data_IF_764630759741
#
_entry.id   IF_764630759741
#
_cell.length_a   1.000
_cell.length_b   1.000
_cell.length_c   1.000
_cell.angle_alpha   90.00
_cell.angle_beta   90.00
_cell.angle_gamma   90.00
#
_symmetry.space_group_name_H-M   'P 1'
#
loop_
_entity.id
_entity.type
_entity.pdbx_description
1 polymer ?
#
# COMPACT_ATOMS: atom_id res chain seq x y z
N UNK A 1 -46.81 10.91 -67.66
CA UNK A 1 -47.59 10.47 -65.79
C UNK A 1 -46.67 10.03 -64.95
N UNK A 2 -45.38 10.46 -64.55
CA UNK A 2 -44.47 9.80 -63.83
C UNK A 2 -43.93 11.07 -62.83
N UNK A 3 -44.56 11.47 -61.60
CA UNK A 3 -43.64 12.06 -60.80
C UNK A 3 -41.95 11.64 -60.17
N UNK A 4 -41.31 12.84 -60.58
CA UNK A 4 -40.12 12.68 -59.59
C UNK A 4 -40.16 13.18 -58.68
N UNK A 5 -40.05 11.95 -57.26
CA UNK A 5 -39.51 12.53 -55.88
C UNK A 5 -38.34 13.33 -55.96
N UNK A 6 -37.87 14.12 -55.13
CA UNK A 6 -36.94 14.60 -54.46
C UNK A 6 -36.42 14.39 -53.22
N UNK A 7 -35.52 13.63 -52.96
CA UNK A 7 -35.36 12.74 -51.74
C UNK A 7 -33.96 14.13 -51.35
N UNK A 8 -34.76 14.70 -49.62
CA UNK A 8 -33.48 15.42 -49.36
C UNK A 8 -33.01 14.94 -48.64
N UNK A 9 -31.76 15.07 -48.63
CA UNK A 9 -30.30 14.62 -47.47
C UNK A 9 -30.44 15.61 -46.40
N UNK A 10 -31.14 15.14 -44.86
CA UNK A 10 -30.85 15.84 -43.66
C UNK A 10 -29.52 14.87 -43.16
N UNK A 11 -28.54 15.51 -42.92
CA UNK A 11 -27.28 15.24 -42.38
C UNK A 11 -27.47 15.91 -40.59
N UNK A 12 -28.03 14.42 -39.91
CA UNK A 12 -28.29 14.30 -38.72
C UNK A 12 -26.90 14.57 -37.89
N UNK A 13 -26.00 15.44 -37.71
CA UNK A 13 -24.78 15.57 -36.39
C UNK A 13 -25.20 14.95 -34.91
N UNK A 14 -24.99 13.72 -34.88
CA UNK A 14 -25.09 13.27 -33.29
C UNK A 14 -23.95 14.24 -32.76
N UNK A 15 -24.24 14.78 -31.53
CA UNK A 15 -23.18 14.93 -30.30
C UNK A 15 -23.46 13.87 -29.66
N UNK A 16 -22.35 13.86 -29.68
CA UNK A 16 -22.12 12.36 -28.56
C UNK A 16 -22.04 12.88 -27.13
N UNK A 17 -23.01 13.16 -26.50
CA UNK A 17 -22.51 13.70 -24.64
C UNK A 17 -22.10 12.14 -24.19
N UNK A 18 -20.75 12.41 -23.89
CA UNK A 18 -19.57 11.94 -22.87
C UNK A 18 -20.56 11.57 -21.73
N UNK A 19 -21.01 10.88 -20.95
CA UNK A 19 -21.32 10.50 -19.61
C UNK A 19 -19.82 9.89 -18.64
N UNK A 20 -19.94 10.78 -17.67
CA UNK A 20 -18.70 10.41 -16.59
C UNK A 20 -19.24 8.97 -16.17
N UNK A 21 -19.16 7.71 -16.64
CA UNK A 21 -18.98 6.93 -15.71
C UNK A 21 -18.26 6.93 -14.27
N UNK A 22 -19.15 7.09 -13.40
CA UNK A 22 -18.82 6.95 -12.23
C UNK A 22 -18.30 5.42 -11.76
N UNK A 23 -16.78 5.12 -11.69
CA UNK A 23 -16.47 3.92 -11.28
C UNK A 23 -16.85 3.03 -10.19
N UNK A 24 -18.21 2.40 -10.34
CA UNK A 24 -18.47 1.37 -9.43
C UNK A 24 -17.00 0.54 -9.01
N UNK A 25 -16.59 1.45 -7.26
CA UNK A 25 -16.14 0.42 -6.55
C UNK A 25 -15.99 -0.72 -6.70
N UNK A 26 -14.86 -1.78 -6.63
CA UNK A 26 -15.12 -3.38 -7.10
C UNK A 26 -15.45 -3.82 -5.67
N UNK A 27 -17.04 -4.58 -6.54
CA UNK A 27 -17.84 -5.20 -5.45
C UNK A 27 -17.30 -6.45 -4.76
N UNK A 28 -15.61 -6.87 -4.85
CA UNK A 28 -14.55 -8.04 -4.31
C UNK A 28 -13.75 -7.50 -4.52
N UNK A 29 -12.97 -7.39 -3.13
CA UNK A 29 -12.18 -7.24 -2.73
C UNK A 29 -11.46 -8.62 -3.11
N UNK A 30 -9.84 -9.03 -3.42
CA UNK A 30 -9.38 -10.26 -4.00
C UNK A 30 -9.56 -10.82 -2.70
N UNK A 31 -9.54 -12.30 -3.14
CA UNK A 31 -9.41 -13.55 -2.06
C UNK A 31 -8.46 -14.43 -1.98
N UNK A 32 -7.32 -13.92 -3.50
CA UNK A 32 -5.93 -14.95 -3.31
C UNK A 32 -5.22 -14.40 -2.14
N UNK A 33 -4.76 -15.52 -1.28
CA UNK A 33 -3.87 -15.82 -0.64
C UNK A 33 -2.38 -14.98 -0.90
N UNK A 34 -1.96 -14.31 0.56
CA UNK A 34 -0.73 -14.24 0.33
C UNK A 34 0.38 -15.27 -0.06
N UNK A 35 1.59 -15.33 -0.81
CA UNK A 35 2.80 -16.23 -0.87
C UNK A 35 2.72 -16.79 0.03
N UNK A 36 3.54 -17.87 0.23
CA UNK A 36 3.43 -19.07 1.14
C UNK A 36 5.28 -19.38 1.33
N UNK A 37 5.64 -18.77 0.37
CA UNK A 37 7.39 -18.63 0.17
C UNK A 37 8.00 -17.42 1.24
N UNK A 38 7.05 -16.07 1.00
CA UNK A 38 7.59 -15.17 1.74
C UNK A 38 6.98 -15.30 2.51
N UNK A 39 7.47 -14.64 3.81
CA UNK A 39 7.51 -14.27 5.24
C UNK A 39 6.43 -15.84 6.19
N UNK A 40 7.28 -16.78 5.47
CA UNK A 40 7.20 -18.45 6.23
C UNK A 40 7.64 -18.06 7.80
N UNK A 41 8.57 -17.64 8.25
CA UNK A 41 9.13 -17.30 9.41
C UNK A 41 8.50 -15.42 9.97
N UNK A 42 8.86 -14.91 10.91
CA UNK A 42 8.38 -13.80 11.68
C UNK A 42 9.47 -13.14 10.78
N UNK A 43 9.64 -11.94 10.50
CA UNK A 43 10.08 -10.96 9.81
C UNK A 43 11.10 -10.44 11.13
N UNK A 44 12.24 -10.30 10.71
CA UNK A 44 13.45 -9.97 11.98
C UNK A 44 13.97 -8.82 11.17
N UNK A 45 13.88 -7.46 11.88
CA UNK A 45 14.87 -6.44 11.44
C UNK A 45 14.55 -5.05 12.22
N UNK A 46 14.98 -3.75 12.05
CA UNK A 46 14.67 -2.60 12.36
C UNK A 46 13.51 -1.39 11.41
N UNK A 47 13.05 -0.83 12.43
CA UNK A 47 12.25 0.12 11.51
C UNK A 47 12.36 1.53 12.11
N UNK A 48 12.22 2.51 11.56
CA UNK A 48 12.25 4.21 11.88
C UNK A 48 11.54 4.97 13.16
N UNK A 49 10.40 4.31 13.14
CA UNK A 49 9.21 4.69 14.07
C UNK A 49 9.90 5.15 15.07
N UNK A 50 10.12 4.09 16.13
CA UNK A 50 10.38 4.24 17.59
C UNK A 50 11.93 5.06 17.89
N UNK A 51 12.48 5.00 16.62
CA UNK A 51 14.30 5.97 16.87
C UNK A 51 13.84 6.72 16.26
N UNK A 52 12.69 7.41 15.32
CA UNK A 52 13.12 8.97 14.69
C UNK A 52 12.14 9.35 14.84
N UNK A 53 10.33 8.68 14.87
CA UNK A 53 9.33 9.35 14.44
C UNK A 53 9.34 9.89 13.59
N UNK A 54 8.76 11.20 12.72
CA UNK A 54 8.47 11.95 11.06
C UNK A 54 10.34 12.20 10.88
N UNK A 55 11.19 12.31 11.96
CA UNK A 55 12.76 12.83 11.46
C UNK A 55 13.37 11.71 10.74
N UNK A 56 13.17 11.72 9.69
CA UNK A 56 13.54 10.58 8.90
C UNK A 56 14.05 11.07 7.53
N UNK A 57 15.40 10.37 7.28
CA UNK A 57 16.27 10.55 6.04
C UNK A 57 17.03 9.74 5.50
N UNK A 58 17.03 9.66 4.19
CA UNK A 58 17.88 8.76 3.43
C UNK A 58 19.55 8.17 4.51
N UNK A 59 19.77 9.37 4.94
CA UNK A 59 21.28 9.02 5.51
C UNK A 59 20.97 7.92 7.01
N UNK A 60 19.96 8.48 7.99
CA UNK A 60 19.40 7.95 9.06
C UNK A 60 18.96 6.37 8.66
N UNK A 61 18.20 6.06 7.13
CA UNK A 61 17.99 4.61 6.96
C UNK A 61 19.07 3.95 6.56
N UNK A 62 20.04 4.27 6.08
CA UNK A 62 21.66 3.64 5.22
C UNK A 62 22.19 3.16 6.41
N UNK A 63 22.52 4.59 7.69
CA UNK A 63 23.23 4.34 8.70
C UNK A 63 22.49 3.25 9.78
N UNK A 64 21.67 3.15 9.96
CA UNK A 64 20.78 1.68 10.28
C UNK A 64 21.19 0.47 9.90
N UNK A 65 20.65 0.65 8.11
CA UNK A 65 21.57 -0.84 7.45
C UNK A 65 22.91 -1.13 7.70
N UNK A 66 23.69 -0.23 7.54
CA UNK A 66 25.32 -0.21 7.94
C UNK A 66 25.03 -1.26 9.39
N UNK A 67 24.76 -0.43 10.37
CA UNK A 67 25.08 -0.83 11.64
C UNK A 67 24.51 -1.93 12.02
N UNK A 68 23.28 -2.83 10.96
CA UNK A 68 22.74 -4.24 11.21
C UNK A 68 24.48 -5.35 10.94
N UNK A 69 25.06 -4.61 9.53
CA UNK A 69 26.26 -5.49 9.11
C UNK A 69 27.26 -5.52 10.34
N UNK A 70 27.58 -3.91 10.70
CA UNK A 70 28.80 -4.02 11.59
C UNK A 70 28.78 -4.55 12.93
N UNK A 71 27.51 -5.00 13.21
CA UNK A 71 27.35 -5.21 14.42
C UNK A 71 26.84 -7.24 14.61
N UNK A 72 26.60 -7.36 13.29
CA UNK A 72 26.65 -8.82 13.04
C UNK A 72 25.62 -9.15 13.32
N UNK A 73 24.19 -7.89 13.07
CA UNK A 73 22.73 -8.69 13.31
C UNK A 73 22.08 -9.53 11.91
N UNK A 74 22.48 -8.48 10.90
CA UNK A 74 22.40 -9.41 10.14
C UNK A 74 22.53 -10.69 9.76
N UNK A 75 23.75 -11.62 10.19
CA UNK A 75 23.74 -12.91 10.88
C UNK A 75 23.44 -13.86 11.67
N UNK A 76 22.54 -12.57 12.28
CA UNK A 76 21.62 -13.43 13.06
C UNK A 76 20.09 -13.25 12.58
N UNK A 77 19.87 -13.05 11.19
CA UNK A 77 18.96 -13.16 10.93
C UNK A 77 17.96 -11.80 10.60
N UNK A 78 18.09 -10.66 10.80
CA UNK A 78 17.82 -9.17 10.89
C UNK A 78 18.33 -8.74 9.65
N UNK A 79 17.27 -8.51 8.73
CA UNK A 79 17.57 -8.58 7.29
C UNK A 79 16.55 -7.64 6.57
N UNK A 80 15.51 -6.97 7.29
CA UNK A 80 15.09 -5.84 6.69
C UNK A 80 15.11 -4.50 7.57
N UNK A 81 15.16 -3.30 6.42
CA UNK A 81 15.31 -2.28 7.16
C UNK A 81 14.20 -1.36 6.87
N UNK A 82 13.56 -1.25 7.85
CA UNK A 82 11.62 -0.35 7.44
C UNK A 82 11.63 1.15 7.25
N UNK A 83 11.50 1.77 6.24
CA UNK A 83 10.82 2.92 6.55
C UNK A 83 9.63 3.34 6.90
N UNK A 84 9.46 3.92 8.05
CA UNK A 84 7.93 4.11 8.54
C UNK A 84 6.95 5.71 7.53
N UNK A 85 6.46 5.96 8.89
CA UNK A 85 5.91 7.26 8.11
C UNK A 85 6.16 8.72 7.70
N UNK A 86 6.05 9.48 7.58
CA UNK A 86 6.66 11.11 6.76
C UNK A 86 7.55 10.54 6.04
N UNK A 87 7.60 9.61 5.06
CA UNK A 87 8.70 9.68 4.00
C UNK A 87 8.69 10.33 2.64
N UNK A 88 7.33 10.57 2.38
CA UNK A 88 6.27 11.05 1.48
C UNK A 88 6.67 12.48 1.37
N UNK A 89 6.23 13.63 0.30
CA UNK A 89 5.50 14.57 0.06
C UNK A 89 3.54 14.65 0.71
N UNK A 90 3.54 15.44 1.08
CA UNK A 90 1.85 15.92 1.24
C UNK A 90 0.63 15.74 0.48
N UNK A 91 1.46 15.47 -0.83
CA UNK A 91 0.83 15.80 -2.12
C UNK A 91 1.12 14.17 -3.14
N UNK A 92 0.34 13.95 -3.48
CA UNK A 92 0.81 12.64 -5.45
C UNK A 92 0.50 13.62 -5.71
N UNK A 93 1.68 12.88 -6.97
CA UNK A 93 1.64 13.45 -7.87
C UNK A 93 0.01 14.07 -9.30
N UNK A 94 0.33 14.83 -9.75
CA UNK A 94 -0.84 15.32 -10.02
C UNK A 94 -1.45 14.43 -11.29
N UNK A 95 -0.71 13.99 -11.54
CA UNK A 95 -0.78 13.50 -13.20
C UNK A 95 -0.83 11.91 -13.33
N UNK A 96 0.15 11.28 -12.66
CA UNK A 96 0.28 10.13 -12.23
C UNK A 96 -0.64 9.22 -10.85
N UNK A 97 -0.83 10.45 -10.49
CA UNK A 97 -1.93 9.76 -8.35
C UNK A 97 -0.63 8.91 -7.73
N UNK A 98 0.63 8.87 -8.33
CA UNK A 98 1.83 8.16 -7.37
C UNK A 98 2.06 9.08 -6.31
N UNK A 99 2.45 8.50 -5.17
CA UNK A 99 2.70 8.66 -3.77
C UNK A 99 4.16 9.69 -4.61
N UNK A 100 4.47 10.37 -4.12
CA UNK A 100 6.09 11.29 -4.36
C UNK A 100 7.26 11.10 -2.91
N UNK A 101 8.07 10.59 -3.07
CA UNK A 101 9.50 10.68 -2.24
C UNK A 101 9.72 12.10 -1.59
N UNK A 102 9.61 12.76 -0.35
CA UNK A 102 10.43 13.89 -0.01
C UNK A 102 11.67 13.86 -0.08
N UNK A 103 12.03 14.67 -1.53
CA UNK A 103 13.37 14.97 -2.03
C UNK A 103 13.95 15.61 -1.23
N UNK A 104 13.96 16.37 0.01
CA UNK A 104 14.76 16.76 1.22
C UNK A 104 14.88 15.92 1.98
N UNK A 105 14.41 14.68 2.50
CA UNK A 105 14.28 13.26 3.37
C UNK A 105 15.08 12.62 2.07
N UNK A 106 14.84 12.29 1.31
CA UNK A 106 15.34 11.16 0.25
C UNK A 106 15.84 11.75 -1.03
N UNK A 107 16.92 12.66 -1.60
CA UNK A 107 17.37 13.40 -2.45
C UNK A 107 17.36 12.31 -3.65
N UNK A 108 18.01 11.38 -3.69
CA UNK A 108 18.28 10.36 -5.03
C UNK A 108 17.04 9.24 -4.85
N UNK A 109 15.56 9.54 -3.87
CA UNK A 109 14.77 8.44 -4.26
C UNK A 109 14.69 7.08 -3.18
N UNK A 110 13.26 6.65 -3.19
CA UNK A 110 13.43 5.06 -2.54
C UNK A 110 13.86 4.12 -3.20
N UNK A 111 13.85 4.19 -4.23
CA UNK A 111 14.86 3.07 -5.28
C UNK A 111 16.02 3.52 -5.04
N UNK A 112 16.87 4.42 -5.40
CA UNK A 112 18.13 4.23 -5.12
C UNK A 112 18.59 3.66 -3.36
N UNK A 113 17.40 4.32 -2.43
CA UNK A 113 17.66 3.56 -0.74
C UNK A 113 17.81 2.01 -1.00
N UNK A 114 16.52 1.69 -1.51
CA UNK A 114 16.71 0.26 -1.46
C UNK A 114 17.99 -0.70 -2.20
N UNK A 115 18.38 0.11 -3.60
CA UNK A 115 19.73 -0.36 -4.26
C UNK A 115 20.77 -0.43 -3.40
N UNK A 116 20.73 0.48 -2.74
CA UNK A 116 21.75 0.75 -1.34
C UNK A 116 21.90 -0.74 -0.24
N UNK A 117 20.31 -1.01 0.23
CA UNK A 117 20.08 -1.40 1.27
C UNK A 117 20.39 -3.20 0.60
N UNK A 118 19.71 -3.29 -0.66
CA UNK A 118 20.10 -4.49 -1.47
C UNK A 118 21.58 -5.31 -1.50
N UNK A 119 22.49 -4.04 -1.98
CA UNK A 119 23.61 -4.14 -2.30
C UNK A 119 24.75 -4.52 -0.74
N UNK A 120 23.96 -4.49 0.23
CA UNK A 120 24.17 -4.69 1.63
C UNK A 120 23.58 -6.74 2.15
N UNK A 121 22.77 -7.01 0.93
CA UNK A 121 22.33 -8.09 1.01
C UNK A 121 21.22 -8.15 2.18
N UNK A 122 20.94 -6.87 2.67
CA UNK A 122 19.41 -6.64 3.11
C UNK A 122 18.22 -6.31 2.42
N UNK A 123 16.90 -6.26 2.75
CA UNK A 123 15.91 -5.93 2.11
C UNK A 123 15.24 -4.77 2.71
N UNK A 124 14.16 -4.04 1.93
CA UNK A 124 13.87 -2.62 2.30
C UNK A 124 12.54 -2.71 2.55
N UNK A 125 11.50 -2.09 3.31
CA UNK A 125 10.49 -2.23 3.87
C UNK A 125 9.85 -0.53 3.49
N UNK A 126 8.84 -0.70 3.13
CA UNK A 126 7.76 0.90 3.16
C UNK A 126 6.83 0.70 4.13
N UNK A 127 5.90 1.77 4.46
CA UNK A 127 4.97 2.57 5.01
C UNK A 127 3.86 2.59 4.25
N UNK A 128 2.07 2.37 4.24
CA UNK A 128 1.50 3.30 3.71
C UNK A 128 0.42 2.88 4.37
N UNK A 129 -1.21 3.45 4.22
CA UNK A 129 -2.07 2.90 5.01
C UNK A 129 -3.68 2.87 4.51
N UNK A 130 -3.89 1.86 5.06
CA UNK A 130 -5.75 1.39 4.32
C UNK A 130 -6.64 2.86 4.45
N UNK A 131 -6.16 4.17 4.71
CA UNK A 131 -7.26 5.11 4.23
C UNK A 131 -6.80 5.59 3.70
N UNK A 132 -7.60 7.06 3.75
CA UNK A 132 -7.02 8.73 2.45
C UNK A 132 -5.94 9.19 3.25
N UNK A 133 -5.20 9.13 4.39
CA UNK A 133 -3.78 9.18 4.69
C UNK A 133 -3.24 8.69 5.84
N UNK A 134 -2.10 8.25 5.33
CA UNK A 134 -1.38 7.87 6.64
C UNK A 134 -1.62 8.95 7.87
N UNK A 135 -1.04 7.78 9.19
CA UNK A 135 -1.33 8.39 10.45
C UNK A 135 -0.77 9.74 10.83
N UNK A 136 0.59 10.35 9.99
CA UNK A 136 1.20 11.20 10.13
C UNK A 136 0.38 12.21 9.15
N UNK A 137 -0.90 12.18 8.46
CA UNK A 137 -1.00 13.00 7.46
C UNK A 137 -0.58 13.04 6.12
N UNK A 138 0.42 12.17 6.02
CA UNK A 138 0.60 12.09 4.30
C UNK A 138 -0.35 11.04 3.66
N UNK A 139 -0.26 10.63 2.21
CA UNK A 139 -1.17 10.28 1.16
C UNK A 139 -1.09 9.18 1.50
N UNK A 140 -2.43 8.39 2.23
CA UNK A 140 -2.88 7.10 2.31
C UNK A 140 -2.77 6.28 1.03
N UNK A 141 -2.92 4.64 1.29
CA UNK A 141 -3.21 4.24 -0.21
C UNK A 141 -4.79 3.32 -0.58
N UNK A 142 -5.32 4.13 0.31
CA UNK A 142 -7.11 3.46 -0.19
C UNK A 142 -7.47 4.08 -1.29
N UNK A 143 -7.74 2.82 -2.57
CA UNK A 143 -8.28 3.32 -3.70
C UNK A 143 -7.36 3.38 -4.67
N UNK A 144 -6.21 3.51 -4.09
CA UNK A 144 -5.00 3.46 -5.17
C UNK A 144 -4.19 2.60 -5.28
N UNK A 145 -4.73 1.58 -4.34
CA UNK A 145 -3.65 -0.07 -4.09
C UNK A 145 -2.93 -0.17 -5.43
N UNK A 146 -3.26 -0.65 -6.34
CA UNK A 146 -2.91 -1.14 -7.56
C UNK A 146 -1.46 0.27 -8.20
N UNK A 147 -1.61 1.32 -8.34
CA UNK A 147 -0.95 2.46 -8.45
C UNK A 147 0.59 2.00 -7.70
N UNK A 148 -0.11 2.23 -6.33
CA UNK A 148 0.88 1.96 -5.08
C UNK A 148 1.87 1.21 -4.92
N UNK A 149 1.14 -0.29 -4.73
CA UNK A 149 1.57 -1.54 -5.23
C UNK A 149 2.93 -1.60 -6.83
N UNK A 150 2.51 -1.36 -7.64
CA UNK A 150 3.15 -1.27 -8.89
C UNK A 150 4.56 -0.43 -8.88
N UNK A 151 4.30 0.57 -7.83
CA UNK A 151 5.38 2.39 -7.27
C UNK A 151 6.24 1.37 -6.50
N UNK A 152 5.67 0.76 -5.20
CA UNK A 152 6.28 -0.14 -4.45
C UNK A 152 7.56 -1.01 -5.08
N UNK A 153 6.71 -1.83 -6.18
CA UNK A 153 7.43 -3.06 -6.94
C UNK A 153 8.49 -2.53 -7.70
N UNK A 154 8.11 -0.88 -8.47
CA UNK A 154 8.85 -0.96 -9.22
C UNK A 154 10.57 -0.15 -8.20
N UNK A 155 10.12 0.44 -7.39
CA UNK A 155 11.21 0.61 -6.49
C UNK A 155 12.22 -0.56 -5.60
N UNK A 156 11.74 -1.59 -5.87
CA UNK A 156 12.60 -2.64 -4.99
C UNK A 156 11.81 -2.93 -3.39
N UNK A 157 10.93 -2.17 -3.50
CA UNK A 157 10.63 -2.67 -1.76
C UNK A 157 10.72 -4.21 -1.78
N UNK A 158 10.54 -4.61 -0.30
CA UNK A 158 10.88 -6.66 -0.58
C UNK A 158 9.68 -6.59 0.97
N UNK A 159 8.89 -5.07 1.16
CA UNK A 159 7.55 -5.47 3.03
C UNK A 159 7.32 -4.03 3.01
N UNK A 160 5.70 -4.30 2.86
CA UNK A 160 4.60 -3.18 3.20
C UNK A 160 4.31 -3.51 5.20
N UNK A 161 4.71 -2.22 5.53
CA UNK A 161 3.85 -1.91 6.78
C UNK A 161 2.27 -1.07 6.51
N UNK A 162 1.18 -1.72 6.76
CA UNK A 162 -0.10 -0.96 6.15
C UNK A 162 -1.11 -0.52 7.25
N UNK A 163 -1.05 0.84 7.62
CA UNK A 163 -1.77 1.35 8.81
C UNK A 163 -3.13 1.30 8.61
N UNK A 164 -3.74 1.71 9.42
CA UNK A 164 -5.27 2.02 9.44
C UNK A 164 -5.94 3.51 9.93
N UNK A 165 -5.51 4.35 9.42
CA UNK A 165 -5.76 5.84 10.32
C UNK A 165 -6.77 6.41 9.24
N UNK A 166 -7.17 7.16 9.32
CA UNK A 166 -8.08 8.05 8.45
C UNK A 166 -8.93 7.28 7.26
N UNK A 167 -10.04 6.40 7.95
CA UNK A 167 -10.72 5.55 7.06
C UNK A 167 -11.91 6.04 6.97
N UNK A 168 -12.39 6.48 6.21
CA UNK A 168 -13.61 7.75 5.45
C UNK A 168 -14.78 6.75 5.90
N UNK A 169 -15.75 7.30 5.98
CA UNK A 169 -17.10 6.34 7.00
C UNK A 169 -17.78 5.69 6.07
N UNK A 170 -17.70 5.56 4.90
CA UNK A 170 -18.69 4.94 3.69
C UNK A 170 -17.54 3.21 4.11
N UNK A 171 -16.55 3.57 4.51
CA UNK A 171 -15.37 2.37 4.55
C UNK A 171 -15.33 2.00 5.86
N UNK A 172 -15.70 2.22 6.41
CA UNK A 172 -15.93 2.13 8.38
C UNK A 172 -16.42 0.99 8.74
N UNK A 173 -15.98 0.16 8.96
CA UNK A 173 -16.82 -1.11 9.41
C UNK A 173 -18.53 -0.58 10.50
N UNK A 174 -19.55 -1.24 10.44
CA UNK A 174 -20.53 -0.83 11.29
C UNK A 174 -20.35 -2.16 12.16
N UNK A 175 -20.48 -1.63 13.49
CA UNK A 175 -20.47 -1.84 14.91
C UNK A 175 -19.62 -3.72 14.62
N UNK A 176 -20.72 -4.51 13.76
CA UNK A 176 -20.04 -6.08 13.97
C UNK A 176 -21.13 -6.74 12.51
N UNK A 177 -19.89 -7.16 11.59
CA UNK A 177 -20.94 -7.43 10.14
C UNK A 177 -21.25 -8.50 10.45
N UNK A 178 -22.74 -8.98 9.25
CA UNK A 178 -23.44 -9.88 9.36
C UNK A 178 -22.77 -11.23 9.43
N UNK A 179 -24.00 -12.09 10.56
CA UNK A 179 -23.51 -13.35 10.51
C UNK A 179 -21.98 -13.36 11.41
N UNK A 180 -21.54 -12.05 11.71
CA UNK A 180 -20.17 -12.30 12.52
C UNK A 180 -18.93 -12.60 10.99
N UNK A 181 -18.85 -12.36 10.05
CA UNK A 181 -18.05 -12.27 8.93
C UNK A 181 -17.06 -11.52 8.96
N UNK A 182 -16.06 -11.60 9.80
CA UNK A 182 -14.83 -10.68 9.78
C UNK A 182 -13.84 -10.57 8.11
N UNK A 183 -14.09 -11.84 7.61
CA UNK A 183 -13.59 -11.15 6.15
C UNK A 183 -14.11 -10.32 5.38
N UNK A 184 -15.06 -10.35 5.42
CA UNK A 184 -16.07 -9.66 4.92
C UNK A 184 -16.31 -8.23 5.50
N UNK A 185 -16.56 -7.91 6.12
CA UNK A 185 -15.85 -6.63 6.86
C UNK A 185 -15.10 -5.67 6.28
N UNK A 186 -15.83 -4.13 6.23
CA UNK A 186 -14.74 -3.11 5.26
C UNK A 186 -13.57 -3.02 5.99
N UNK A 187 -13.01 -3.67 7.20
CA UNK A 187 -11.79 -3.32 7.15
C UNK A 187 -11.24 -4.82 6.35
N UNK A 188 -11.37 -5.63 6.28
CA UNK A 188 -11.05 -6.83 5.95
C UNK A 188 -10.92 -6.53 4.60
N UNK A 189 -11.54 -5.88 3.55
CA UNK A 189 -11.93 -6.21 2.15
C UNK A 189 -10.89 -4.85 1.91
N UNK A 190 -10.55 -3.75 2.67
CA UNK A 190 -9.34 -2.55 2.35
C UNK A 190 -8.21 -3.45 2.39
N UNK A 191 -7.81 -4.55 3.72
CA UNK A 191 -6.57 -5.25 3.40
C UNK A 191 -6.38 -5.89 2.24
N UNK A 192 -7.70 -6.94 2.19
CA UNK A 192 -7.75 -7.22 0.61
C UNK A 192 -7.66 -6.61 -0.84
N UNK A 193 -7.81 -5.34 -0.55
CA UNK A 193 -7.45 -4.85 -1.99
C UNK A 193 -6.03 -4.76 -1.90
N UNK A 194 -5.36 -3.82 -0.94
CA UNK A 194 -3.72 -4.32 -1.19
C UNK A 194 -2.88 -5.42 -1.44
N UNK A 195 -3.30 -6.37 -0.34
CA UNK A 195 -2.99 -7.56 -0.71
C UNK A 195 -3.05 -8.38 -1.78
N UNK A 196 -3.98 -8.20 -2.66
CA UNK A 196 -4.34 -8.70 -3.95
C UNK A 196 -3.43 -7.46 -4.88
N UNK A 197 -3.50 -6.50 -4.75
CA UNK A 197 -2.86 -5.23 -5.71
C UNK A 197 -1.00 -6.00 -5.39
N UNK A 198 -0.33 -6.14 -4.41
CA UNK A 198 1.01 -6.41 -4.31
C UNK A 198 1.20 -8.28 -4.89
N UNK A 199 0.09 -9.24 -4.80
CA UNK A 199 0.27 -9.95 -5.52
C UNK A 199 0.12 -10.14 -6.98
N UNK A 200 -0.20 -8.79 -7.72
CA UNK A 200 -0.22 -8.95 -9.32
C UNK A 200 1.14 -8.42 -9.49
N UNK A 201 2.76 -8.16 -8.19
CA UNK A 201 3.44 -7.87 -8.96
C UNK A 201 4.48 -9.02 -8.88
N UNK A 202 5.46 -8.76 -9.88
CA UNK A 202 6.60 -9.45 -9.58
C UNK A 202 7.10 -9.95 -8.56
N UNK A 203 7.98 -8.93 -8.04
CA UNK A 203 8.73 -8.83 -6.86
C UNK A 203 7.77 -8.99 -5.34
N UNK A 204 8.03 -10.40 -4.62
CA UNK A 204 7.00 -10.83 -3.84
C UNK A 204 7.48 -9.40 -2.47
N UNK A 205 6.48 -8.85 -2.18
CA UNK A 205 6.43 -7.86 -0.93
C UNK A 205 6.01 -8.65 0.25
N UNK A 206 6.09 -9.00 1.46
CA UNK A 206 6.17 -9.17 2.07
C UNK A 206 4.75 -7.71 3.29
N UNK A 207 3.83 -8.41 3.22
CA UNK A 207 2.84 -7.33 3.28
C UNK A 207 2.41 -8.05 4.74
N UNK A 208 2.43 -6.58 5.91
CA UNK A 208 2.34 -6.54 7.08
C UNK A 208 0.87 -5.86 7.42
N UNK A 209 -0.20 -5.83 8.23
CA UNK A 209 -1.50 -5.34 8.60
C UNK A 209 -1.35 -4.48 9.77
N UNK A 210 -0.76 -3.31 9.75
CA UNK A 210 -0.91 -2.63 11.28
C UNK A 210 -2.36 -1.89 11.76
N UNK A 211 -3.36 -2.98 11.65
CA UNK A 211 -4.63 -2.38 12.20
C UNK A 211 -4.96 -2.57 13.50
N UNK A 212 -4.13 -2.68 14.46
CA UNK A 212 -4.09 -3.03 15.98
C UNK A 212 -4.94 -3.81 16.55
N UNK A 213 -5.54 -5.06 15.54
CA UNK A 213 -6.42 -6.01 16.60
C UNK A 213 -7.60 -5.91 16.14
N UNK A 214 -7.74 -4.32 15.44
CA UNK A 214 -9.12 -4.11 15.24
C UNK A 214 -9.73 -5.28 13.85
N UNK A 215 -11.48 -5.14 14.03
CA UNK A 215 -12.30 -5.81 13.40
C UNK A 215 -11.89 -7.72 13.13
N UNK A 216 -11.71 -8.02 14.74
CA UNK A 216 -10.96 -9.86 14.77
C UNK A 216 -9.82 -10.17 13.45
N UNK A 217 -8.52 -9.05 13.32
CA UNK A 217 -8.05 -9.65 12.05
C UNK A 217 -7.23 -11.15 12.23
N UNK A 218 -7.52 -11.54 13.56
CA UNK A 218 -7.16 -13.18 14.07
C UNK A 218 -8.21 -14.41 13.29
N UNK A 219 -8.85 -13.33 13.18
CA UNK A 219 -10.38 -14.78 12.06
C UNK A 219 -9.62 -14.76 10.57
N UNK A 220 -9.20 -13.58 10.23
CA UNK A 220 -9.43 -13.40 8.65
C UNK A 220 -7.48 -12.94 8.13
N UNK A 221 -6.69 -12.67 8.77
CA UNK A 221 -5.43 -11.37 8.84
C UNK A 221 -4.58 -12.41 7.65
N UNK A 222 -4.30 -14.06 8.20
CA UNK A 222 -3.57 -15.20 8.05
C UNK A 222 -3.87 -15.31 6.28
N UNK A 223 -5.25 -14.92 5.79
CA UNK A 223 -5.73 -15.25 4.45
C UNK A 223 -5.18 -13.84 3.61
N UNK A 224 -4.76 -12.85 4.21
CA UNK A 224 -4.45 -11.21 3.42
C UNK A 224 -3.58 -10.95 3.49
N UNK A 225 -2.15 -11.30 4.98
CA UNK A 225 -1.15 -10.75 4.79
C UNK A 225 -0.38 -11.71 5.69
N UNK A 226 1.23 -11.47 5.82
CA UNK A 226 1.85 -12.57 6.26
C UNK A 226 1.95 -12.18 7.68
N UNK A 227 1.53 -10.95 8.88
CA UNK A 227 1.64 -10.76 9.84
C UNK A 227 0.71 -9.87 10.15
N UNK A 228 -0.25 -9.24 11.46
CA UNK A 228 -1.01 -8.28 11.77
C UNK A 228 -0.64 -7.78 13.28
N UNK A 229 -0.54 -6.55 13.14
CA UNK A 229 -0.34 -5.85 14.62
C UNK A 229 -1.66 -6.07 15.37
N UNK A 230 -1.41 -6.71 16.64
CA UNK A 230 -2.74 -7.47 17.64
C UNK A 230 -3.34 -6.22 18.56
N UNK A 231 -2.65 -4.97 19.13
CA UNK A 231 -2.99 -4.02 19.30
C UNK A 231 -2.54 -2.74 19.42
N UNK A 232 -3.00 -1.61 20.01
CA UNK A 232 -2.17 -0.19 19.77
C UNK A 232 -0.75 -0.41 19.85
N UNK A 233 -0.40 1.09 19.81
CA UNK A 233 1.26 1.44 19.61
C UNK A 233 1.86 1.09 21.01
N UNK A 234 2.92 -0.23 21.19
CA UNK A 234 3.65 -0.10 22.41
C UNK A 234 4.36 1.19 22.39
N UNK A 235 4.49 1.75 24.18
CA UNK A 235 4.58 3.14 24.78
C UNK A 235 6.22 2.52 24.62
#
# INVERSE_FOLDING_TARGET
MLLKLHVCFLVLQQVLAQTSTSTALADSAPTEPPSTQTGKTPALGWNTWNAYGCDISEAKVLAAANSLIDLGLADLGYEYINIDDCWSKTTRNSTTQRIIPDSTKFPNGISNVADQVHALGLKIGIYSDAGTATCAGFPGSLGMEAIDAATFNEWGIDYLKYDNCNVPGNWSDSWQPEGGDWYNSNSAVRYRQMGGALAQQSRPIQFALCNWGNANVWDWGARVGHSWRMSGDSR
#
